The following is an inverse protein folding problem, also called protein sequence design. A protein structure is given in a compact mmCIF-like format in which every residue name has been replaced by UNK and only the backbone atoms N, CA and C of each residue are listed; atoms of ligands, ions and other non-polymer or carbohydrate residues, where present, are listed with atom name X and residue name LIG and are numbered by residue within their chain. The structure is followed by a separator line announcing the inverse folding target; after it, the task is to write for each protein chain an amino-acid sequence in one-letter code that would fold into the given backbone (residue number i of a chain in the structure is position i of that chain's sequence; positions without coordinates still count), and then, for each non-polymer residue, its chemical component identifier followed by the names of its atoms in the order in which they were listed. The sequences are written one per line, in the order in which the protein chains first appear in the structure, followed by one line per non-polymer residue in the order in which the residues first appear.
data_IF_642268245562
#
_entry.id   IF_642268245562
#
_cell.length_a   1.000
_cell.length_b   1.000
_cell.length_c   1.000
_cell.angle_alpha   90.00
_cell.angle_beta   90.00
_cell.angle_gamma   90.00
#
_symmetry.space_group_name_H-M   'P 1'
#
loop_
_entity.id
_entity.type
_entity.pdbx_description
1 polymer ?
#
# COMPACT_ATOMS: atom_id res chain seq x y z
N UNK A 1 -34.01 7.96 43.99
CA UNK A 1 -32.80 8.55 43.12
C UNK A 1 -31.90 7.35 42.64
N UNK A 2 -32.19 7.43 41.30
CA UNK A 2 -31.50 6.56 40.37
C UNK A 2 -30.58 7.37 39.25
N UNK A 3 -29.22 7.20 39.21
CA UNK A 3 -28.15 7.82 38.73
C UNK A 3 -28.38 7.40 37.45
N UNK A 4 -28.79 7.76 36.46
CA UNK A 4 -28.50 7.37 35.21
C UNK A 4 -27.47 7.12 34.51
N UNK A 5 -26.76 6.28 34.11
CA UNK A 5 -25.03 6.52 33.63
C UNK A 5 -24.98 7.19 32.45
N UNK A 6 -24.15 8.12 32.81
CA UNK A 6 -23.92 9.28 31.43
C UNK A 6 -23.60 8.43 30.40
N UNK A 7 -23.93 8.65 29.10
CA UNK A 7 -23.53 7.91 28.03
C UNK A 7 -22.14 9.21 27.18
N UNK A 8 -21.16 8.36 28.50
CA UNK A 8 -20.00 8.89 27.63
C UNK A 8 -19.94 7.91 26.53
N UNK A 9 -20.20 8.42 25.16
CA UNK A 9 -19.94 7.65 23.61
C UNK A 9 -18.27 7.06 24.21
N UNK A 10 -18.33 6.34 24.03
CA UNK A 10 -17.04 5.74 24.26
C UNK A 10 -16.46 6.31 22.26
N UNK A 11 -15.69 6.83 23.11
CA UNK A 11 -14.46 7.56 22.03
C UNK A 11 -13.81 6.45 21.10
N UNK A 12 -13.40 6.57 20.00
CA UNK A 12 -13.12 5.93 19.41
C UNK A 12 -12.05 4.81 20.11
N UNK A 13 -11.67 3.79 20.24
CA UNK A 13 -10.90 3.51 21.56
C UNK A 13 -9.56 3.66 21.17
N UNK A 14 -9.03 3.94 19.78
CA UNK A 14 -7.65 4.49 19.49
C UNK A 14 -7.61 5.45 18.89
N UNK A 15 -7.09 6.93 19.67
CA UNK A 15 -6.81 8.10 19.33
C UNK A 15 -5.51 8.27 17.91
N UNK A 16 -6.58 8.18 16.89
CA UNK A 16 -6.29 8.04 15.40
C UNK A 16 -5.48 9.15 15.09
N UNK A 17 -5.48 10.70 15.18
CA UNK A 17 -4.81 11.49 15.14
C UNK A 17 -3.82 12.00 16.12
N UNK A 18 -3.81 10.92 17.17
CA UNK A 18 -2.12 11.44 17.84
C UNK A 18 -1.10 10.15 17.44
N UNK A 19 -2.27 9.18 17.21
CA UNK A 19 -1.01 8.20 16.17
C UNK A 19 -0.57 8.74 15.25
N UNK A 20 -1.06 9.19 14.27
CA UNK A 20 -0.91 9.64 12.94
C UNK A 20 0.27 10.52 12.80
N UNK A 21 0.07 11.58 13.75
CA UNK A 21 1.29 12.68 14.31
C UNK A 21 2.05 11.92 14.44
N UNK A 22 2.30 10.73 15.13
CA UNK A 22 3.67 9.95 15.98
C UNK A 22 4.30 9.24 15.08
N UNK A 23 3.65 8.94 13.44
CA UNK A 23 4.18 8.46 12.75
C UNK A 23 4.60 9.45 11.70
N UNK A 24 3.38 10.22 11.16
CA UNK A 24 4.02 11.75 10.40
C UNK A 24 5.30 11.96 10.76
N UNK A 25 6.22 12.19 11.96
CA UNK A 25 6.81 12.29 12.80
C UNK A 25 8.17 12.09 12.61
N UNK A 26 8.10 10.43 12.58
CA UNK A 26 9.13 9.90 12.36
C UNK A 26 9.39 9.16 11.07
N UNK A 27 8.34 9.61 10.07
CA UNK A 27 8.43 9.43 8.75
C UNK A 27 9.09 10.51 7.87
N UNK A 28 8.66 11.65 8.20
CA UNK A 28 9.42 13.10 8.10
C UNK A 28 10.86 13.50 8.50
N UNK A 29 11.42 12.25 9.78
CA UNK A 29 12.44 12.28 9.73
C UNK A 29 13.75 11.05 9.37
N UNK A 30 12.65 10.35 8.58
CA UNK A 30 13.59 9.16 7.38
C UNK A 30 13.39 8.17 8.30
N UNK A 31 12.21 7.70 9.27
CA UNK A 31 12.15 6.24 9.96
C UNK A 31 11.33 4.92 9.17
N UNK A 32 11.21 4.05 9.70
CA UNK A 32 9.96 3.34 9.11
C UNK A 32 9.27 2.96 10.39
N UNK A 33 7.68 2.91 9.61
CA UNK A 33 6.94 2.58 10.17
C UNK A 33 5.99 1.33 10.19
N UNK A 34 5.71 0.50 11.26
CA UNK A 34 4.30 -0.47 10.78
C UNK A 34 3.45 0.11 11.16
N UNK A 35 2.27 0.43 10.58
CA UNK A 35 1.29 0.89 11.07
C UNK A 35 0.41 0.17 10.21
N UNK A 36 -1.09 0.21 11.06
CA UNK A 36 -2.40 -0.92 10.62
C UNK A 36 -3.22 0.23 9.70
N UNK A 37 -3.87 -1.16 8.51
CA UNK A 37 -5.08 -0.99 7.56
C UNK A 37 -5.81 -1.90 7.84
N UNK A 38 -7.14 -1.21 7.24
CA UNK A 38 -8.49 -2.38 7.50
C UNK A 38 -8.09 -3.84 6.55
N UNK A 39 -7.26 -3.76 5.95
CA UNK A 39 -6.59 -4.80 4.76
C UNK A 39 -5.25 -5.08 5.48
N UNK A 40 -5.07 -5.01 6.45
CA UNK A 40 -3.46 -5.42 7.15
C UNK A 40 -2.60 -4.50 7.33
N UNK A 41 -1.62 -4.92 8.58
CA UNK A 41 -0.34 -4.14 8.57
C UNK A 41 0.31 -3.74 7.09
N UNK A 42 1.38 -2.53 7.23
CA UNK A 42 1.52 -2.25 6.22
C UNK A 42 3.60 -1.71 6.66
N UNK A 43 4.38 -1.71 6.56
CA UNK A 43 5.38 -1.59 6.51
C UNK A 43 5.94 -0.56 5.52
N UNK A 44 6.34 1.06 6.21
CA UNK A 44 5.92 2.31 5.40
C UNK A 44 6.90 3.14 5.72
N UNK A 45 7.37 3.87 4.79
CA UNK A 45 8.20 4.83 4.92
C UNK A 45 8.55 6.03 3.72
N UNK A 46 8.97 7.40 3.67
CA UNK A 46 8.82 8.36 2.81
C UNK A 46 10.45 8.42 2.73
N UNK A 47 11.50 7.80 2.67
CA UNK A 47 12.95 7.73 2.73
C UNK A 47 13.50 6.71 1.72
N UNK A 48 13.91 6.91 0.68
CA UNK A 48 14.22 6.24 -0.46
C UNK A 48 15.53 4.99 0.02
N UNK A 49 16.36 5.19 1.36
CA UNK A 49 17.11 4.58 1.26
C UNK A 49 16.76 3.38 2.15
N UNK A 50 15.47 3.99 2.98
CA UNK A 50 14.72 2.98 3.69
C UNK A 50 13.52 1.67 3.07
N UNK A 51 13.24 2.39 2.27
CA UNK A 51 12.46 1.67 1.17
C UNK A 51 13.52 0.37 0.78
N UNK A 52 15.01 0.89 0.32
CA UNK A 52 15.71 -0.03 0.34
C UNK A 52 15.68 -1.05 0.87
N UNK A 53 16.14 -0.63 2.41
CA UNK A 53 16.50 -1.99 3.63
C UNK A 53 15.12 -2.62 3.61
N UNK A 54 13.91 -1.77 3.47
CA UNK A 54 12.35 -2.84 3.47
C UNK A 54 12.54 -3.87 2.66
N UNK A 55 12.66 -3.46 1.58
CA UNK A 55 12.74 -3.94 0.21
C UNK A 55 13.91 -5.55 0.12
N UNK A 56 15.26 -5.00 0.95
CA UNK A 56 15.99 -6.30 1.36
C UNK A 56 15.34 -7.36 2.27
N UNK A 57 15.28 -6.47 3.43
CA UNK A 57 14.76 -7.49 4.60
C UNK A 57 13.29 -8.70 4.22
N UNK A 58 12.80 -7.49 3.90
CA UNK A 58 11.47 -8.62 3.10
C UNK A 58 11.85 -9.90 2.00
N UNK A 59 13.10 -9.58 1.65
CA UNK A 59 13.25 -10.82 0.24
C UNK A 59 12.20 -10.24 -0.62
N UNK A 60 12.38 -8.81 -1.23
CA UNK A 60 11.31 -8.91 -2.21
C UNK A 60 11.85 -9.32 -3.22
N UNK A 61 11.18 -9.79 -4.61
CA UNK A 61 11.95 -9.95 -5.83
C UNK A 61 11.39 -8.72 -6.58
N UNK A 62 12.55 -8.65 -7.78
CA UNK A 62 12.80 -7.12 -8.27
C UNK A 62 11.28 -6.82 -9.50
N UNK A 63 10.32 -7.85 -9.30
CA UNK A 63 9.14 -7.92 -10.10
C UNK A 63 8.21 -6.96 -9.00
N UNK A 64 8.87 -6.68 -7.86
CA UNK A 64 8.07 -6.12 -6.65
C UNK A 64 7.48 -4.65 -6.66
N UNK A 65 6.42 -3.78 -6.68
CA UNK A 65 6.66 -2.54 -6.79
C UNK A 65 6.44 -1.80 -5.42
N UNK A 66 6.68 -0.29 -5.13
CA UNK A 66 6.24 0.23 -3.99
C UNK A 66 4.88 0.78 -4.49
N UNK A 67 4.02 0.69 -3.21
CA UNK A 67 2.69 1.06 -3.37
C UNK A 67 2.38 2.23 -3.17
N UNK A 68 1.53 3.54 -3.18
CA UNK A 68 1.45 4.74 -2.18
C UNK A 68 0.22 4.35 -0.81
N UNK A 69 0.30 4.49 -0.09
CA UNK A 69 -0.51 4.54 1.36
C UNK A 69 -0.91 5.84 0.90
N UNK A 70 -2.18 6.03 0.86
CA UNK A 70 -3.49 7.43 0.51
C UNK A 70 -4.73 7.40 1.05
N UNK A 71 -4.89 8.13 0.87
CA UNK A 71 -6.80 8.16 1.10
C UNK A 71 -7.41 9.30 -0.39
N UNK A 72 -8.91 9.01 -0.18
CA UNK A 72 -9.51 9.77 -1.04
C UNK A 72 -8.99 10.68 -1.60
N UNK A 73 -8.80 11.35 -0.65
CA UNK A 73 -7.99 13.24 -1.30
C UNK A 73 -6.86 12.72 -2.18
N UNK A 74 -5.44 12.01 -1.55
CA UNK A 74 -4.66 11.67 -2.19
C UNK A 74 -4.56 11.15 -3.17
N UNK A 75 -5.69 10.26 -3.74
CA UNK A 75 -6.13 9.86 -4.90
C UNK A 75 -6.52 10.81 -5.67
N UNK A 76 -7.56 11.75 -5.44
CA UNK A 76 -8.07 12.81 -6.55
C UNK A 76 -7.06 14.23 -6.47
N UNK A 77 -5.90 14.09 -5.95
CA UNK A 77 -4.90 15.02 -5.97
C UNK A 77 -3.91 14.08 -7.22
N UNK A 78 -3.52 13.37 -6.63
CA UNK A 78 -2.73 12.62 -7.42
C UNK A 78 -2.49 11.80 -8.89
N UNK A 79 -3.71 11.65 -9.22
CA UNK A 79 -4.33 10.60 -10.00
C UNK A 79 -5.16 11.12 -11.20
N UNK A 80 -4.51 11.00 -12.66
CA UNK A 80 -5.45 11.44 -13.82
C UNK A 80 -6.19 10.13 -14.06
N UNK A 81 -7.41 10.39 -13.67
CA UNK A 81 -8.71 9.37 -14.15
C UNK A 81 -9.38 9.87 -15.42
N UNK A 82 -9.28 8.41 -16.71
CA UNK A 82 -9.50 8.94 -17.89
C UNK A 82 -10.76 9.58 -18.32
N UNK A 83 -11.65 9.26 -17.48
CA UNK A 83 -13.07 9.68 -18.04
C UNK A 83 -13.90 9.39 -16.43
N UNK A 84 -15.38 10.26 -16.42
CA UNK A 84 -16.19 10.75 -15.62
C UNK A 84 -16.23 8.89 -15.05
N UNK A 85 -16.35 8.15 -15.55
CA UNK A 85 -17.34 6.93 -15.33
C UNK A 85 -16.11 6.10 -14.51
N UNK A 86 -15.18 6.27 -14.19
CA UNK A 86 -14.09 5.80 -13.96
C UNK A 86 -14.17 5.99 -12.44
N UNK A 87 -14.25 7.62 -12.49
CA UNK A 87 -14.86 7.99 -11.38
C UNK A 87 -15.67 7.55 -10.21
N UNK A 88 -16.81 7.45 -11.41
CA UNK A 88 -18.25 7.14 -10.67
C UNK A 88 -17.53 5.92 -9.85
N UNK A 89 -17.22 4.68 -10.48
CA UNK A 89 -17.04 3.87 -10.33
C UNK A 89 -15.53 3.25 -8.84
N UNK A 90 -14.69 4.50 -8.92
CA UNK A 90 -13.94 4.77 -7.51
C UNK A 90 -15.51 5.16 -6.90
N UNK A 91 -15.78 6.69 -6.35
CA UNK A 91 -17.10 6.39 -6.04
C UNK A 91 -18.16 5.67 -5.52
N UNK A 92 -18.46 5.01 -6.56
CA UNK A 92 -19.11 3.84 -5.73
C UNK A 92 -18.49 2.62 -5.06
N UNK A 93 -18.19 2.35 -5.06
CA UNK A 93 -16.92 1.32 -4.28
C UNK A 93 -16.32 1.78 -3.18
N UNK A 94 -15.93 3.14 -2.69
CA UNK A 94 -15.35 3.75 -2.10
C UNK A 94 -16.57 4.93 -1.03
N UNK A 95 -17.57 4.94 -1.60
CA UNK A 95 -18.33 6.45 -0.74
C UNK A 95 -19.58 5.50 -0.44
N UNK A 96 -20.52 4.57 -1.22
CA UNK A 96 -21.18 4.04 -1.63
C UNK A 96 -21.39 2.35 -0.52
N UNK A 97 -20.22 2.27 -0.99
CA UNK A 97 -19.85 0.78 -0.40
C UNK A 97 -19.13 0.53 1.33
N UNK A 98 -18.56 1.28 1.10
CA UNK A 98 -17.53 1.69 1.95
C UNK A 98 -16.28 0.82 1.98
N UNK A 99 -16.00 0.44 1.06
CA UNK A 99 -14.25 -0.81 0.82
C UNK A 99 -13.02 0.13 0.29
N UNK A 100 -12.05 -0.93 0.98
CA UNK A 100 -10.95 -0.26 0.77
C UNK A 100 -10.72 -1.10 -0.46
N UNK A 101 -9.69 0.09 -1.18
CA UNK A 101 -9.52 0.02 -2.95
C UNK A 101 -7.95 0.25 -2.71
N UNK A 102 -6.97 -0.66 -3.78
CA UNK A 102 -5.80 0.25 -4.49
C UNK A 102 -7.00 0.34 -5.91
N UNK A 103 -6.34 1.87 -6.55
CA UNK A 103 -6.33 2.24 -7.72
C UNK A 103 -5.27 2.36 -7.96
N UNK A 104 -5.62 1.94 -9.45
CA UNK A 104 -4.06 2.12 -10.43
C UNK A 104 -4.56 3.21 -11.70
N UNK A 105 -3.60 4.18 -11.92
CA UNK A 105 -4.21 5.07 -12.95
C UNK A 105 -2.75 6.28 -13.11
N UNK A 106 -2.83 6.62 -14.58
CA UNK A 106 -2.12 7.39 -14.91
C UNK A 106 -1.91 8.54 -13.32
N UNK A 107 -1.11 9.65 -13.66
CA UNK A 107 -0.47 10.48 -12.31
C UNK A 107 0.24 11.27 -12.86
N UNK A 108 -0.12 13.05 -12.11
CA UNK A 108 0.39 13.69 -12.41
C UNK A 108 1.86 13.99 -11.71
N UNK A 109 3.06 13.42 -12.69
CA UNK A 109 4.41 13.34 -13.05
C UNK A 109 5.16 14.21 -12.36
N UNK A 110 4.75 15.73 -12.72
CA UNK A 110 5.40 16.65 -12.27
C UNK A 110 4.57 17.07 -10.85
N UNK A 111 4.14 16.86 -10.02
CA UNK A 111 3.45 17.06 -8.86
C UNK A 111 4.73 16.95 -7.50
N UNK A 112 4.52 18.19 -6.53
CA UNK A 112 5.78 18.36 -5.59
C UNK A 112 5.77 17.18 -4.89
N UNK A 113 5.07 16.28 -4.37
CA UNK A 113 5.12 15.27 -3.81
C UNK A 113 5.88 14.20 -3.89
N UNK A 114 6.54 14.31 -5.31
CA UNK A 114 7.65 13.03 -5.80
C UNK A 114 9.14 13.65 -5.85
N UNK A 115 9.33 15.19 -5.45
CA UNK A 115 10.45 15.75 -4.94
C UNK A 115 11.54 14.96 -4.44
N UNK A 116 11.00 14.10 -3.45
CA UNK A 116 11.51 13.77 -2.26
C UNK A 116 12.34 12.40 -2.92
N UNK A 117 11.85 11.58 -3.86
CA UNK A 117 12.00 10.48 -4.24
C UNK A 117 13.01 10.74 -5.46
N UNK A 118 14.30 9.49 -5.46
CA UNK A 118 15.42 9.39 -6.26
C UNK A 118 14.59 8.72 -7.29
N UNK A 119 15.23 8.56 -8.90
CA UNK A 119 15.09 7.95 -9.48
C UNK A 119 14.67 6.63 -9.96
N UNK A 120 15.70 5.89 -8.89
CA UNK A 120 15.25 4.57 -8.65
C UNK A 120 14.27 3.93 -7.80
N UNK A 121 13.60 5.13 -7.00
CA UNK A 121 12.76 4.41 -6.22
C UNK A 121 11.45 5.31 -7.06
N UNK A 122 11.60 6.04 -7.89
CA UNK A 122 9.99 6.49 -8.91
C UNK A 122 10.08 5.38 -9.58
N UNK A 123 11.23 4.84 -10.25
CA UNK A 123 10.97 3.41 -11.15
C UNK A 123 10.27 2.64 -10.44
N UNK A 124 10.42 2.25 -9.21
CA UNK A 124 10.41 1.15 -8.30
C UNK A 124 8.67 1.44 -7.87
N UNK A 125 8.08 2.20 -8.14
CA UNK A 125 7.14 3.09 -7.14
C UNK A 125 5.85 3.13 -8.60
N UNK A 126 6.25 2.85 -9.54
CA UNK A 126 5.46 3.36 -10.74
C UNK A 126 5.40 2.07 -12.10
N UNK A 127 4.30 1.84 -12.72
CA UNK A 127 4.61 0.88 -14.06
C UNK A 127 3.76 1.66 -14.84
N UNK A 128 4.41 1.42 -16.31
CA UNK A 128 3.93 2.10 -17.43
C UNK A 128 3.39 3.47 -17.40
N UNK A 129 3.78 4.43 -17.10
CA UNK A 129 2.99 5.36 -16.22
C UNK A 129 1.98 5.99 -15.03
N UNK A 130 1.80 4.60 -14.67
CA UNK A 130 0.95 4.50 -13.61
C UNK A 130 1.63 4.44 -12.28
N UNK A 131 0.66 5.05 -11.13
CA UNK A 131 0.78 4.74 -9.81
C UNK A 131 0.18 3.47 -9.00
N UNK A 132 0.37 3.15 -8.17
CA UNK A 132 -1.06 2.26 -7.60
C UNK A 132 -1.16 3.27 -5.78
N UNK A 133 -2.32 3.70 -5.52
CA UNK A 133 -2.68 4.16 -4.35
C UNK A 133 -3.48 3.33 -3.64
N UNK A 134 -3.01 3.21 -2.25
CA UNK A 134 -4.16 2.16 -1.62
C UNK A 134 -5.54 3.48 -1.01
N UNK A 135 -6.66 3.37 -0.89
CA UNK A 135 -7.24 4.18 -0.81
C UNK A 135 -8.63 3.52 0.99
N UNK A 136 -9.31 4.61 1.31
CA UNK A 136 -10.01 3.61 1.96
C UNK A 136 -9.88 2.65 3.14
N UNK A 137 -8.91 2.51 3.18
CA UNK A 137 -7.97 1.80 4.27
C UNK A 137 -8.23 1.64 6.08
N UNK A 138 -9.32 2.89 6.37
CA UNK A 138 -9.32 3.19 7.64
C UNK A 138 -8.82 4.49 7.83
N UNK A 139 -9.70 5.15 9.10
CA UNK A 139 -9.54 6.51 9.73
C UNK A 139 -7.85 7.08 10.00
N UNK A 140 -7.44 5.84 10.66
CA UNK A 140 -5.84 6.28 11.03
C UNK A 140 -4.99 6.41 9.22
N UNK A 141 -5.08 5.70 8.03
CA UNK A 141 -4.76 6.32 7.35
C UNK A 141 -5.01 7.53 6.50
N UNK A 142 -6.32 7.45 6.69
CA UNK A 142 -7.03 9.12 6.16
C UNK A 142 -5.86 10.05 6.84
N UNK A 143 -6.53 10.22 8.10
CA UNK A 143 -5.24 11.29 9.04
C UNK A 143 -3.68 11.27 8.63
N UNK A 144 -3.35 10.20 8.78
CA UNK A 144 -1.77 10.00 8.08
C UNK A 144 -1.67 10.53 7.00
N UNK A 145 -2.55 10.24 5.88
CA UNK A 145 -2.57 10.76 4.69
C UNK A 145 -2.35 11.84 4.33
N UNK A 146 -3.61 13.06 5.22
CA UNK A 146 -3.83 14.35 5.09
C UNK A 146 -2.53 14.98 5.61
N UNK A 147 -1.77 14.53 6.78
CA UNK A 147 -0.27 15.04 6.84
C UNK A 147 0.69 15.17 5.72
N UNK A 148 0.88 14.10 5.24
CA UNK A 148 1.44 13.63 4.04
C UNK A 148 1.45 14.59 2.94
N UNK A 149 -0.29 14.38 2.66
CA UNK A 149 -0.14 16.03 1.24
C UNK A 149 -0.16 17.19 2.22
N UNK A 150 -0.28 17.59 2.99
CA UNK A 150 -0.10 18.66 3.41
C UNK A 150 1.42 18.94 3.50
N UNK A 151 2.46 18.02 3.41
CA UNK A 151 3.65 18.33 3.31
C UNK A 151 4.82 18.18 2.14
N UNK A 152 3.84 17.63 1.51
CA UNK A 152 4.35 17.08 0.11
C UNK A 152 5.63 15.84 -0.11
N UNK A 153 5.19 15.18 1.11
CA UNK A 153 6.11 13.91 1.59
C UNK A 153 5.07 12.40 0.96
N UNK A 154 5.27 11.83 0.36
CA UNK A 154 4.95 10.79 -0.03
C UNK A 154 5.12 9.58 1.31
N UNK A 155 4.39 8.64 0.77
CA UNK A 155 4.14 8.00 1.91
C UNK A 155 4.39 6.56 1.07
N UNK A 156 5.48 5.44 0.98
CA UNK A 156 5.37 4.28 0.20
C UNK A 156 5.56 3.27 1.13
N UNK A 157 5.52 2.20 0.80
CA UNK A 157 5.35 0.68 1.36
C UNK A 157 4.57 -0.52 0.55
N UNK A 158 4.81 -1.29 1.57
CA UNK A 158 3.96 -2.71 1.20
C UNK A 158 3.41 -3.57 2.32
N UNK A 159 2.51 -4.83 2.18
CA UNK A 159 1.91 -5.58 3.86
C UNK A 159 3.65 -5.38 4.78
N UNK A 160 3.52 -5.53 5.60
CA UNK A 160 4.57 -5.93 7.01
C UNK A 160 4.51 -7.33 7.16
N UNK A 161 4.97 -7.37 5.49
CA UNK A 161 5.36 -9.28 5.57
C UNK A 161 6.54 -9.86 4.81
N UNK A 162 7.24 -11.05 5.43
CA UNK A 162 8.05 -11.63 4.48
C UNK A 162 7.53 -11.66 3.15
N UNK A 163 8.26 -11.71 1.81
CA UNK A 163 7.99 -11.92 0.43
C UNK A 163 7.07 -13.04 0.19
N UNK A 164 5.82 -13.90 0.13
CA UNK A 164 5.32 -14.61 -0.43
C UNK A 164 4.94 -15.53 1.16
N UNK A 165 4.81 -14.74 1.99
CA UNK A 165 4.48 -15.68 3.50
C UNK A 165 2.95 -15.16 3.64
N UNK A 166 2.07 -14.29 2.80
CA UNK A 166 0.97 -13.81 3.36
C UNK A 166 0.77 -12.65 4.15
N UNK A 167 -0.28 -11.49 3.79
CA UNK A 167 -0.93 -10.44 4.24
C UNK A 167 -1.08 -10.90 6.04
N UNK A 168 -0.26 -9.84 7.16
CA UNK A 168 -0.46 -10.14 8.64
C UNK A 168 -1.74 -9.15 8.79
N UNK A 169 -2.10 -9.53 9.57
CA UNK A 169 -3.47 -8.92 10.37
C UNK A 169 -3.45 -8.67 11.38
N UNK A 170 -2.45 -8.92 11.92
CA UNK A 170 -1.88 -8.68 13.84
C UNK A 170 -0.71 -8.38 13.73
N UNK A 171 0.11 -7.98 14.73
CA UNK A 171 1.65 -7.23 15.04
C UNK A 171 2.46 -8.68 15.56
N UNK A 172 1.53 -9.46 15.93
CA UNK A 172 2.25 -10.96 16.85
C UNK A 172 2.53 -11.59 15.52
N UNK A 173 2.00 -11.84 14.42
CA UNK A 173 2.40 -12.72 13.58
C UNK A 173 3.09 -11.82 12.39
N UNK A 174 3.55 -10.62 12.47
CA UNK A 174 4.68 -10.15 12.21
C UNK A 174 5.75 -10.73 12.19
N UNK A 175 6.98 -11.03 11.21
CA UNK A 175 7.60 -11.55 11.45
C UNK A 175 9.02 -10.75 12.31
N UNK A 176 9.62 -11.11 13.27
CA UNK A 176 10.72 -10.65 14.24
C UNK A 176 11.53 -9.33 13.58
N UNK A 177 12.23 -9.90 12.51
CA UNK A 177 12.89 -9.03 11.70
C UNK A 177 12.57 -7.94 10.85
N UNK A 178 11.11 -7.94 10.72
CA UNK A 178 10.42 -6.71 10.08
C UNK A 178 10.20 -5.88 11.08
N UNK A 179 9.67 -6.20 12.01
CA UNK A 179 9.40 -5.46 13.84
C UNK A 179 10.86 -4.86 13.44
N UNK A 180 11.88 -5.59 14.33
CA UNK A 180 13.68 -4.73 14.31
C UNK A 180 13.73 -3.71 13.53
N UNK A 181 13.41 -3.48 12.15
CA UNK A 181 13.68 -2.56 11.01
C UNK A 181 12.88 -1.02 11.72
N UNK A 182 11.51 -1.50 12.31
CA UNK A 182 10.53 -0.62 12.10
C UNK A 182 11.35 0.47 13.61
N UNK A 183 11.13 1.93 13.43
CA UNK A 183 11.10 2.80 13.75
C UNK A 183 9.93 3.30 15.29
N UNK A 184 8.97 2.83 14.92
CA UNK A 184 7.49 2.95 15.26
C UNK A 184 6.99 1.70 14.91
N UNK A 185 6.32 1.06 15.80
CA UNK A 185 4.88 -0.20 15.44
C UNK A 185 3.34 0.63 16.17
N UNK A 186 2.92 1.10 15.39
CA UNK A 186 0.99 1.20 16.15
C UNK A 186 0.17 -0.36 16.07
N UNK A 187 -0.25 -0.60 16.79
CA UNK A 187 -0.27 -2.01 16.94
C UNK A 187 -2.29 -1.96 17.24
N UNK A 188 -3.17 -1.77 16.58
CA UNK A 188 -4.84 -1.81 16.85
C UNK A 188 -5.55 -2.99 17.04
N UNK A 189 -4.07 -4.27 17.19
CA UNK A 189 -4.98 -5.76 17.40
C UNK A 189 -4.74 -6.32 15.72
N UNK A 190 -5.95 -7.27 16.03
CA UNK A 190 -7.20 -7.89 14.51
C UNK A 190 -7.54 -7.31 14.10
N UNK A 191 -7.25 -6.75 12.73
CA UNK A 191 -7.62 -6.32 11.68
C UNK A 191 -9.20 -6.57 11.21
N UNK A 192 -10.59 -5.32 10.81
CA UNK A 192 -11.63 -5.90 9.83
C UNK A 192 -11.70 -6.77 9.01
N UNK A 193 -10.60 -7.02 8.03
CA UNK A 193 -10.82 -7.45 6.74
C UNK A 193 -9.91 -8.94 6.37
N UNK A 194 -9.54 -9.87 7.86
CA UNK A 194 -8.46 -10.40 8.12
C UNK A 194 -9.02 -11.44 7.01
N UNK A 195 -10.57 -12.39 7.75
CA UNK A 195 -11.07 -13.19 6.56
C UNK A 195 -10.53 -13.51 4.99
N UNK A 196 -10.29 -12.38 4.69
CA UNK A 196 -10.17 -12.65 3.25
C UNK A 196 -8.32 -12.71 2.92
N UNK A 197 -7.72 -13.14 3.89
CA UNK A 197 -6.49 -13.42 3.98
C UNK A 197 -5.87 -12.51 3.12
N UNK A 198 -5.45 -11.70 2.31
CA UNK A 198 -5.32 -10.69 1.11
C UNK A 198 -5.63 -9.22 1.58
N UNK A 199 -4.48 -8.86 1.01
CA UNK A 199 -4.29 -6.94 1.36
C UNK A 199 -5.75 -6.48 0.31
N UNK A 200 -5.97 -5.09 -0.04
CA UNK A 200 -6.94 -4.60 -1.02
C UNK A 200 -6.96 -5.09 -2.72
N UNK A 201 -8.34 -4.93 -2.83
CA UNK A 201 -8.11 -5.39 -4.07
C UNK A 201 -7.72 -4.32 -5.25
N UNK A 202 -7.03 -4.72 -6.29
CA UNK A 202 -6.18 -3.63 -7.27
C UNK A 202 -6.85 -3.63 -8.58
N UNK A 203 -7.38 -2.34 -8.67
CA UNK A 203 -8.44 -1.79 -9.85
C UNK A 203 -7.19 -0.99 -10.87
N UNK A 204 -6.79 -1.43 -12.57
CA UNK A 204 -6.43 -0.48 -13.03
C UNK A 204 -7.05 0.50 -14.30
N UNK A 205 -7.23 1.71 -14.15
CA UNK A 205 -7.82 2.55 -14.95
C UNK A 205 -7.26 3.21 -15.80
N UNK A 206 -6.25 2.64 -16.24
CA UNK A 206 -5.10 3.21 -17.27
C UNK A 206 -5.81 3.08 -18.63
N UNK A 207 -6.76 1.96 -18.45
CA UNK A 207 -7.36 1.84 -20.13
C UNK A 207 -9.01 2.35 -19.87
N UNK A 208 -10.05 2.33 -20.99
CA UNK A 208 -10.67 2.31 -20.88
C UNK A 208 -12.19 1.48 -19.86
N UNK A 209 -11.52 0.36 -20.05
CA UNK A 209 -12.37 -0.74 -19.29
C UNK A 209 -11.47 -1.14 -18.35
N UNK A 210 -11.68 -0.63 -17.07
CA UNK A 210 -10.70 -1.09 -15.82
C UNK A 210 -10.21 -2.66 -15.28
N UNK A 211 -9.34 -3.48 -15.02
CA UNK A 211 -8.89 -4.27 -15.13
C UNK A 211 -8.13 -4.42 -13.78
N UNK A 212 -8.65 -6.08 -13.23
CA UNK A 212 -8.17 -6.40 -11.98
C UNK A 212 -7.00 -6.66 -12.25
N UNK A 213 -6.15 -6.03 -11.54
CA UNK A 213 -4.84 -6.88 -11.20
C UNK A 213 -4.47 -7.46 -9.94
N UNK A 214 -5.24 -7.60 -8.88
CA UNK A 214 -5.49 -8.75 -7.58
C UNK A 214 -6.61 -8.40 -7.16
N UNK A 215 -7.56 -9.77 -6.65
CA UNK A 215 -8.31 -10.31 -5.97
C UNK A 215 -7.87 -9.70 -4.60
N UNK A 216 -8.52 -8.77 -3.79
CA UNK A 216 -8.17 -8.94 -2.77
C UNK A 216 -9.51 -8.69 -1.79
N UNK A 217 -9.33 -8.62 -0.58
CA UNK A 217 -10.31 -7.80 0.49
C UNK A 217 -11.51 -7.42 -0.10
N UNK A 218 -12.77 -7.73 -0.18
CA UNK A 218 -13.69 -7.68 -0.88
C UNK A 218 -14.21 -7.62 -2.11
N UNK A 219 -13.25 -8.54 -2.86
CA UNK A 219 -13.48 -8.65 -4.30
C UNK A 219 -14.73 -9.07 -4.64
N UNK A 220 -15.27 -10.27 -4.12
CA UNK A 220 -16.63 -10.19 -4.16
C UNK A 220 -17.99 -9.69 -4.52
N UNK A 221 -17.82 -8.37 -3.40
CA UNK A 221 -18.46 -7.55 -2.93
C UNK A 221 -18.62 -6.62 -4.44
N UNK A 222 -16.95 -5.81 -4.89
CA UNK A 222 -16.26 -4.93 -5.60
C UNK A 222 -16.62 -6.37 -6.78
N UNK A 223 -17.01 -7.33 -7.64
CA UNK A 223 -17.13 -7.86 -8.52
C UNK A 223 -19.09 -7.92 -8.89
N UNK A 224 -19.82 -7.59 -7.78
CA UNK A 224 -20.98 -8.29 -7.87
C UNK A 224 -21.85 -6.11 -8.31
N UNK A 225 -20.77 -5.45 -7.77
CA UNK A 225 -20.87 -4.25 -8.27
C UNK A 225 -21.02 -3.50 -9.36
N UNK A 226 -19.87 -3.94 -9.99
CA UNK A 226 -18.99 -4.04 -10.94
C UNK A 226 -19.46 -3.94 -12.08
N UNK A 227 -20.63 -5.01 -11.84
CA UNK A 227 -21.30 -6.00 -12.67
C UNK A 227 -22.52 -5.74 -13.05
N UNK A 228 -23.36 -5.08 -12.12
CA UNK A 228 -24.29 -4.65 -11.98
C UNK A 228 -24.74 -3.32 -12.16
N UNK A 229 -23.73 -2.08 -11.41
CA UNK A 229 -24.03 -0.85 -11.85
C UNK A 229 -23.49 -0.36 -12.92
N UNK A 230 -22.20 -0.69 -13.51
CA UNK A 230 -21.32 -0.04 -14.29
C UNK A 230 -21.39 -1.53 -15.67
N UNK A 231 -21.81 -2.76 -15.81
CA UNK A 231 -22.02 -3.76 -16.56
C UNK A 231 -20.01 -4.17 -16.89
N UNK A 232 -19.10 -3.49 -15.90
CA UNK A 232 -17.76 -4.48 -16.11
C UNK A 232 -17.62 -5.61 -15.93
N UNK A 233 -17.14 -6.80 -16.81
CA UNK A 233 -17.38 -7.87 -16.41
C UNK A 233 -15.85 -8.44 -15.92
N UNK A 234 -15.30 -9.29 -14.61
CA UNK A 234 -14.53 -9.41 -13.97
C UNK A 234 -14.17 -10.85 -13.95
N UNK A 235 -12.98 -11.39 -14.23
CA UNK A 235 -13.00 -12.64 -13.49
C UNK A 235 -13.02 -13.17 -12.31
N UNK A 236 -14.00 -14.73 -12.34
CA UNK A 236 -14.02 -15.75 -11.31
C UNK A 236 -12.58 -15.63 -10.04
N UNK A 237 -12.73 -15.42 -8.65
CA UNK A 237 -11.75 -15.77 -7.96
C UNK A 237 -11.32 -17.68 -8.09
N UNK A 238 -9.98 -17.90 -8.12
CA UNK A 238 -9.87 -19.08 -8.13
C UNK A 238 -9.63 -19.68 -6.52
N UNK A 239 -9.92 -18.98 -5.92
CA UNK A 239 -9.90 -19.46 -4.26
C UNK A 239 -8.44 -18.94 -3.77
N UNK A 240 -8.16 -19.10 -2.23
CA UNK A 240 -6.75 -18.84 -1.61
C UNK A 240 -5.70 -20.27 -2.30
N UNK A 241 -6.28 -21.79 -2.22
CA UNK A 241 -5.63 -22.62 -2.89
C UNK A 241 -4.48 -22.75 -4.18
N UNK A 242 -5.58 -22.07 -5.14
CA UNK A 242 -5.30 -21.80 -6.77
C UNK A 242 -4.39 -20.11 -6.44
N UNK A 243 -4.92 -19.32 -6.21
CA UNK A 243 -4.18 -18.03 -5.70
C UNK A 243 -3.58 -17.21 -4.56
N UNK A 244 -2.91 -17.58 -3.66
CA UNK A 244 -3.32 -17.23 -2.51
C UNK A 244 -3.03 -16.12 -2.21
N UNK A 245 -2.42 -15.07 -3.62
CA UNK A 245 -1.83 -13.58 -2.90
C UNK A 245 -3.07 -12.52 -4.52
N UNK A 246 -3.67 -13.61 -5.04
CA UNK A 246 -5.15 -12.93 -5.74
C UNK A 246 -4.30 -11.76 -6.79
N UNK A 247 -3.12 -12.19 -7.09
CA UNK A 247 -2.61 -11.32 -8.82
C UNK A 247 -2.82 -11.89 -9.49
N UNK A 248 -3.32 -11.59 -10.35
CA UNK A 248 -3.80 -11.91 -11.92
C UNK A 248 -2.53 -11.13 -12.92
N UNK A 249 -1.24 -10.37 -12.59
CA UNK A 249 -0.44 -10.13 -13.41
C UNK A 249 0.86 -9.43 -12.60
N UNK A 250 1.98 -9.45 -13.21
CA UNK A 250 3.23 -9.38 -12.13
C UNK A 250 3.95 -8.49 -13.54
N UNK A 251 4.22 -7.52 -13.08
CA UNK A 251 5.19 -6.59 -13.99
C UNK A 251 6.45 -7.35 -14.18
N UNK A 252 7.12 -6.91 -15.61
CA UNK A 252 8.46 -7.15 -15.60
C UNK A 252 9.61 -6.68 -14.15
N UNK A 253 10.59 -7.60 -14.28
CA UNK A 253 11.88 -7.33 -13.41
C UNK A 253 12.78 -5.40 -13.76
N UNK A 254 12.59 -5.31 -12.66
CA UNK A 254 13.61 -3.77 -12.87
C UNK A 254 14.51 -4.35 -12.42
N UNK A 255 15.86 -4.00 -13.21
CA UNK A 255 17.56 -4.20 -13.27
C UNK A 255 17.61 -3.17 -12.09
N UNK A 256 17.36 -1.77 -11.78
CA UNK A 256 17.47 -1.12 -10.69
C UNK A 256 17.70 -2.21 -9.35
N UNK A 257 16.01 -2.59 -9.46
CA UNK A 257 15.72 -3.62 -7.73
C UNK A 257 16.92 -5.23 -8.10
N UNK A 258 17.28 -5.53 -9.71
CA UNK A 258 18.20 -6.22 -9.26
C UNK A 258 19.48 -5.99 -8.77
N UNK A 259 20.13 -5.33 -9.41
CA UNK A 259 21.01 -4.14 -8.93
C UNK A 259 21.31 -4.28 -7.29
N UNK A 260 20.22 -3.50 -6.72
CA UNK A 260 19.95 -3.66 -5.03
C UNK A 260 19.74 -5.23 -4.42
N UNK A 261 19.47 -6.07 -4.91
CA UNK A 261 19.36 -7.34 -4.80
C UNK A 261 20.93 -7.98 -4.78
N UNK A 262 21.57 -8.03 -5.83
CA UNK A 262 23.12 -8.44 -5.74
C UNK A 262 24.15 -8.01 -5.22
N UNK A 263 23.55 -6.95 -4.49
CA UNK A 263 24.48 -5.96 -3.96
C UNK A 263 26.21 -5.43 -5.09
N UNK A 264 26.87 -4.34 -4.39
CA UNK A 264 28.10 -4.61 -5.41
C UNK A 264 28.51 -5.56 -5.52
N UNK A 265 28.85 -5.63 -6.53
CA UNK A 265 29.92 -6.80 -7.24
C UNK A 265 31.14 -6.44 -6.62
N UNK A 266 31.65 -7.43 -5.84
CA UNK A 266 32.76 -8.01 -5.37
C UNK A 266 33.96 -8.00 -6.30
N UNK A 267 34.75 -6.23 -6.60
CA UNK A 267 35.39 -6.30 -7.81
C UNK A 267 36.29 -7.71 -7.67
N UNK A 268 36.47 -8.42 -8.94
CA UNK A 268 37.89 -9.58 -9.15
C UNK A 268 39.09 -8.47 -9.01
N UNK A 269 39.38 -8.29 -8.12
CA UNK A 269 40.71 -7.96 -8.13
C UNK A 269 41.45 -9.22 -7.80
N UNK A 270 41.36 -10.11 -9.19
CA UNK A 270 42.36 -11.25 -9.18
C UNK A 270 43.78 -10.27 -9.46
N UNK A 271 44.52 -10.42 -8.28
CA UNK A 271 45.90 -9.94 -8.45
C UNK A 271 46.59 -11.08 -9.04
N UNK A 272 46.50 -10.86 -10.60
CA UNK A 272 47.86 -11.50 -11.21
C UNK A 272 49.26 -11.08 -11.07
N UNK A 273 49.68 -11.41 -9.63
CA UNK A 273 50.62 -11.05 -9.31
C UNK A 273 50.84 -12.93 -9.07
N UNK A 274 51.70 -13.49 -10.24
CA UNK A 274 52.95 -14.31 -9.68
C UNK A 274 53.53 -14.12 -11.22
N UNK A 275 54.82 -14.01 -11.38
CA UNK A 275 56.23 -14.37 -11.70
C UNK A 275 56.40 -15.43 -13.02
#
# INVERSE_FOLDING_TARGET
MGSQPTEARLGHLFDFKQDARRVFDVLRNGGIAICPSTIGYGLITSNPRKLEQIFLAKGRAPTKRHANVGSYTVHRELHVMPDQRSRDVVDHLVFDLDLPLAVIAPFKENHAMWDHLDETTMEATSVDGTIAVLINAGPFQDELTKLSLAADLPILGSSANLSQTGTKFRVEDIQPELVDVADIVIDYGLLKYYKYQRSSTMIDFSKPTPEIVRMGSCYDIIRDALWRRFQIETPEDPGLEKNPFGHLKTPAPLESLQRLIDGPAKSRSQAMDVA
#
